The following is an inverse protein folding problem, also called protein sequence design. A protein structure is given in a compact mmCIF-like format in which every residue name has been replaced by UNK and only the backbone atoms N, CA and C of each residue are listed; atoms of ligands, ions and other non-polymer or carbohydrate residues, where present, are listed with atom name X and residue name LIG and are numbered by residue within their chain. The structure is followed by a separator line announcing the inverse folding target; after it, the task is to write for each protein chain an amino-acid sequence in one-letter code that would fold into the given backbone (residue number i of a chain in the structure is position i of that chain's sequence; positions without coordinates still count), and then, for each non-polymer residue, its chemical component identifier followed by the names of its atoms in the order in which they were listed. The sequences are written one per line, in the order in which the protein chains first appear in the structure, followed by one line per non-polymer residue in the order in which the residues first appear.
data_IF_580759188868
#
_entry.id   IF_580759188868
#
_cell.length_a   1.000
_cell.length_b   1.000
_cell.length_c   1.000
_cell.angle_alpha   90.00
_cell.angle_beta   90.00
_cell.angle_gamma   90.00
#
_symmetry.space_group_name_H-M   'P 1'
#
loop_
_entity.id
_entity.type
_entity.pdbx_description
1 polymer ?
#
# COMPACT_ATOMS: atom_id res chain seq x y z
N UNK A 1 -54.88 11.19 5.52
CA UNK A 1 -53.78 11.86 4.71
C UNK A 1 -51.96 10.86 5.07
N UNK A 2 -51.64 10.68 4.34
CA UNK A 2 -50.09 9.73 4.90
C UNK A 2 -48.59 10.67 4.86
N UNK A 3 -48.40 10.19 5.69
CA UNK A 3 -47.49 10.68 5.76
C UNK A 3 -46.03 10.21 5.05
N UNK A 4 -45.54 11.00 4.01
CA UNK A 4 -44.25 10.93 3.08
C UNK A 4 -43.02 11.25 3.79
N UNK A 5 -42.54 10.26 4.40
CA UNK A 5 -41.36 10.62 5.16
C UNK A 5 -40.34 10.41 3.65
N UNK A 6 -39.99 11.99 3.54
CA UNK A 6 -38.57 12.25 2.88
C UNK A 6 -37.33 11.60 3.24
N UNK A 7 -37.07 10.29 2.29
CA UNK A 7 -35.66 9.92 2.69
C UNK A 7 -34.77 10.31 2.45
N UNK A 8 -34.23 11.39 2.91
CA UNK A 8 -32.81 12.29 2.90
C UNK A 8 -31.80 11.28 2.51
N UNK A 9 -31.38 10.73 1.01
CA UNK A 9 -30.37 10.50 0.50
C UNK A 9 -29.94 11.49 1.00
N UNK A 10 -28.69 11.08 2.04
CA UNK A 10 -27.36 12.10 2.14
C UNK A 10 -26.72 11.72 1.07
N UNK A 11 -26.88 12.69 0.20
CA UNK A 11 -25.23 12.41 -1.43
C UNK A 11 -24.11 11.90 -0.61
N UNK A 12 -23.46 11.13 -1.16
CA UNK A 12 -22.03 10.88 -0.18
C UNK A 12 -21.12 12.46 -0.40
N UNK A 13 -20.82 12.51 0.76
CA UNK A 13 -19.67 13.64 1.05
C UNK A 13 -18.80 13.52 0.07
N UNK A 14 -18.43 14.59 -1.15
CA UNK A 14 -17.68 13.95 -2.15
C UNK A 14 -16.28 14.07 -1.18
N UNK A 15 -15.36 13.08 -1.98
CA UNK A 15 -14.33 12.72 -1.23
C UNK A 15 -13.15 14.03 -1.39
N UNK A 16 -12.70 14.14 0.34
CA UNK A 16 -11.99 15.71 -0.01
C UNK A 16 -10.19 15.40 0.45
N UNK A 17 -9.46 15.94 0.16
CA UNK A 17 -7.91 15.56 0.64
C UNK A 17 -8.13 16.71 1.55
N UNK A 18 -7.65 16.17 3.12
CA UNK A 18 -7.59 17.12 4.29
C UNK A 18 -6.71 18.22 4.14
N UNK A 19 -6.46 18.93 4.62
CA UNK A 19 -5.79 20.23 4.98
C UNK A 19 -4.14 19.56 5.74
N UNK A 20 -3.34 20.19 5.26
CA UNK A 20 -1.85 19.42 5.66
C UNK A 20 -2.14 20.16 7.55
N UNK A 21 -2.99 21.32 7.95
CA UNK A 21 -2.68 21.41 9.46
C UNK A 21 -4.05 21.20 9.88
N UNK A 22 -4.89 20.20 9.27
CA UNK A 22 -6.10 19.24 10.06
C UNK A 22 -5.45 18.34 11.22
N UNK A 23 -6.22 18.30 12.09
CA UNK A 23 -5.56 17.22 13.45
C UNK A 23 -5.85 15.88 12.85
N UNK A 24 -6.84 15.63 12.42
CA UNK A 24 -6.90 14.37 11.53
C UNK A 24 -6.08 13.94 10.54
N UNK A 25 -5.81 14.55 9.85
CA UNK A 25 -4.68 14.73 8.79
C UNK A 25 -2.71 14.24 9.36
N UNK A 26 -2.62 15.25 10.44
CA UNK A 26 -1.92 14.92 11.40
C UNK A 26 -1.78 13.99 11.80
N UNK A 27 -2.64 13.21 12.31
CA UNK A 27 -2.66 12.13 13.33
C UNK A 27 -2.22 10.99 12.26
N UNK A 28 -3.25 10.97 11.51
CA UNK A 28 -3.03 9.59 10.20
C UNK A 28 -1.48 10.08 10.24
N UNK A 29 -1.24 11.14 9.22
CA UNK A 29 0.58 11.36 8.82
C UNK A 29 1.65 10.79 9.62
N UNK A 30 1.54 11.13 11.06
CA UNK A 30 2.48 10.46 12.50
C UNK A 30 2.47 9.00 12.63
N UNK A 31 1.24 8.45 12.15
CA UNK A 31 1.39 7.00 12.54
C UNK A 31 1.66 6.07 11.03
N UNK A 32 0.80 6.57 9.80
CA UNK A 32 0.83 5.76 8.99
C UNK A 32 2.09 4.58 8.11
N UNK A 33 3.44 5.68 8.47
CA UNK A 33 4.43 4.52 8.23
C UNK A 33 4.95 3.53 9.15
N UNK A 34 4.38 3.11 10.11
CA UNK A 34 4.41 2.62 11.25
C UNK A 34 3.20 1.92 10.88
N UNK A 35 2.10 1.67 10.81
CA UNK A 35 1.28 0.87 10.89
C UNK A 35 1.54 0.29 9.39
N UNK A 36 1.55 0.92 8.56
CA UNK A 36 2.17 0.12 6.92
C UNK A 36 3.59 -1.25 7.70
N UNK A 37 4.18 -0.96 8.30
CA UNK A 37 5.68 -1.38 8.39
C UNK A 37 5.05 -2.59 9.68
N UNK A 38 4.15 -2.24 10.53
CA UNK A 38 3.69 -3.40 11.34
C UNK A 38 2.74 -4.37 10.63
N UNK A 39 1.80 -3.77 9.80
CA UNK A 39 1.24 -4.88 8.84
C UNK A 39 2.01 -5.65 8.51
N UNK A 40 2.86 -5.33 7.29
CA UNK A 40 4.19 -5.77 6.83
C UNK A 40 4.77 -7.26 7.35
N UNK A 41 4.93 -6.58 8.67
CA UNK A 41 6.24 -7.20 9.45
C UNK A 41 5.35 -8.98 9.73
N UNK A 42 3.83 -8.45 10.02
CA UNK A 42 2.87 -10.18 10.36
C UNK A 42 2.63 -10.83 9.18
N UNK A 43 3.35 -9.95 7.62
CA UNK A 43 2.66 -10.95 6.45
C UNK A 43 3.94 -11.42 6.09
N UNK A 44 5.01 -10.91 6.82
CA UNK A 44 6.15 -11.26 6.40
C UNK A 44 6.79 -13.18 6.67
N UNK A 45 6.60 -13.96 5.42
CA UNK A 45 7.25 -15.54 5.72
C UNK A 45 7.93 -15.85 6.86
N UNK A 46 9.07 -14.94 7.17
CA UNK A 46 9.81 -15.00 7.52
C UNK A 46 9.95 -15.02 9.46
N UNK A 47 8.94 -14.07 9.44
CA UNK A 47 8.64 -13.70 10.77
C UNK A 47 8.08 -14.69 11.61
N UNK A 48 8.72 -14.82 13.02
CA UNK A 48 8.28 -15.96 13.74
C UNK A 48 6.82 -16.10 14.24
N UNK A 49 5.59 -14.77 14.01
CA UNK A 49 4.81 -14.87 14.00
C UNK A 49 3.79 -15.70 12.58
N UNK A 50 4.47 -15.05 11.44
CA UNK A 50 3.73 -16.16 10.49
C UNK A 50 3.99 -17.38 10.36
N UNK A 51 5.26 -18.00 10.66
CA UNK A 51 5.87 -18.89 10.44
C UNK A 51 4.85 -20.05 12.26
N UNK A 52 4.84 -19.65 13.07
CA UNK A 52 3.97 -20.33 13.81
C UNK A 52 2.33 -20.23 13.25
N UNK A 53 1.92 -19.39 12.69
CA UNK A 53 0.47 -19.45 12.05
C UNK A 53 0.73 -20.52 11.09
N UNK A 54 1.53 -20.39 9.80
CA UNK A 54 1.74 -21.60 8.70
C UNK A 54 1.53 -22.85 9.60
N UNK A 55 2.54 -23.28 10.50
CA UNK A 55 2.74 -24.37 11.20
C UNK A 55 1.34 -24.75 11.83
N UNK A 56 0.39 -23.63 12.52
CA UNK A 56 -1.00 -24.35 12.68
C UNK A 56 -1.84 -24.45 11.19
N UNK A 57 -2.03 -23.71 9.89
CA UNK A 57 -2.37 -24.29 9.35
C UNK A 57 -2.30 -25.25 8.22
N UNK A 58 -0.96 -25.52 8.26
CA UNK A 58 -0.63 -26.86 7.90
C UNK A 58 -1.64 -28.21 8.42
N UNK A 59 -2.07 -27.82 9.78
CA UNK A 59 -2.45 -29.07 10.60
C UNK A 59 -4.10 -29.25 10.29
N UNK A 60 -4.63 -27.94 9.60
CA UNK A 60 -5.91 -28.02 8.66
C UNK A 60 -6.59 -28.83 7.78
N UNK A 61 -7.90 -29.26 8.04
CA UNK A 61 -8.31 -30.28 6.32
C UNK A 61 -7.98 -28.86 5.43
N UNK A 62 -8.18 -29.26 4.13
CA UNK A 62 -8.15 -28.53 3.10
C UNK A 62 -9.17 -27.70 2.63
N UNK A 63 -10.34 -27.96 3.34
CA UNK A 63 -11.67 -27.10 3.43
C UNK A 63 -11.30 -25.64 4.24
N UNK A 64 -10.69 -26.00 5.79
CA UNK A 64 -10.54 -25.18 6.22
C UNK A 64 -9.34 -23.99 6.23
N UNK A 65 -8.17 -24.51 5.01
CA UNK A 65 -7.69 -23.86 4.00
C UNK A 65 -7.80 -22.76 2.96
N UNK A 66 -8.92 -23.21 2.33
CA UNK A 66 -9.86 -23.00 1.39
C UNK A 66 -10.63 -21.87 1.97
N UNK A 67 -11.08 -21.81 2.81
CA UNK A 67 -12.08 -20.64 3.68
C UNK A 67 -11.70 -19.92 4.45
N UNK A 68 -10.08 -19.89 4.38
CA UNK A 68 -9.12 -19.10 4.93
C UNK A 68 -8.71 -18.34 3.69
N UNK A 69 -8.32 -18.94 3.12
CA UNK A 69 -7.75 -18.56 1.48
C UNK A 69 -9.16 -17.51 0.63
N UNK A 70 -10.33 -17.95 0.65
CA UNK A 70 -11.21 -17.18 0.07
C UNK A 70 -11.86 -15.97 1.24
N UNK A 71 -11.54 -16.18 2.22
CA UNK A 71 -11.48 -14.91 3.37
C UNK A 71 -10.38 -14.06 3.35
N UNK A 72 -9.06 -14.24 2.60
CA UNK A 72 -7.87 -13.94 2.69
C UNK A 72 -8.38 -12.47 1.05
N UNK A 73 -9.20 -12.91 0.07
CA UNK A 73 -9.24 -13.22 -1.04
C UNK A 73 -10.42 -11.60 -0.93
N UNK A 74 -11.42 -11.81 0.08
CA UNK A 74 -12.57 -11.07 -0.21
C UNK A 74 -11.73 -9.92 0.79
N UNK A 75 -11.41 -10.58 2.01
CA UNK A 75 -10.79 -9.03 2.82
C UNK A 75 -9.73 -8.12 1.98
N UNK A 76 -9.02 -8.04 1.20
CA UNK A 76 -8.47 -7.66 0.07
C UNK A 76 -9.21 -6.22 -0.95
N UNK A 77 -10.28 -7.13 -1.89
CA UNK A 77 -10.91 -6.99 -2.34
C UNK A 77 -12.12 -5.71 -1.75
N UNK A 78 -12.12 -5.83 -0.45
CA UNK A 78 -13.20 -4.79 0.27
C UNK A 78 -11.95 -4.03 0.34
N UNK A 79 -11.12 -4.42 0.89
CA UNK A 79 -10.12 -3.17 1.10
C UNK A 79 -9.94 -2.08 0.08
N UNK A 80 -9.32 -2.59 -1.07
CA UNK A 80 -9.05 -1.91 -2.22
C UNK A 80 -10.74 -1.08 -2.72
N UNK A 81 -11.48 -1.82 -2.53
CA UNK A 81 -12.69 -1.29 -3.16
C UNK A 81 -13.12 -0.05 -2.11
N UNK A 82 -12.62 -0.02 -0.65
CA UNK A 82 -13.17 1.25 -0.19
C UNK A 82 -11.63 2.17 -0.42
N UNK A 83 -10.46 2.17 -0.96
CA UNK A 83 -9.84 2.73 -0.70
C UNK A 83 -9.00 3.54 -2.10
N UNK A 84 -10.17 2.91 -3.50
CA UNK A 84 -9.94 3.30 -4.47
C UNK A 84 -8.62 2.88 -5.51
N UNK A 85 -8.53 1.52 -5.15
CA UNK A 85 -7.27 1.11 -5.58
C UNK A 85 -7.20 -0.35 -5.90
N UNK A 86 -6.16 -0.72 -7.04
CA UNK A 86 -6.39 -1.49 -7.97
C UNK A 86 -5.83 -2.97 -7.03
N UNK A 87 -6.49 -4.53 -6.99
CA UNK A 87 -6.25 -5.37 -6.46
C UNK A 87 -4.66 -5.68 -6.60
N UNK A 88 -4.76 -5.82 -7.96
CA UNK A 88 -3.19 -6.55 -8.38
C UNK A 88 -1.90 -5.44 -8.28
N UNK A 89 -2.44 -4.08 -8.46
CA UNK A 89 -0.95 -3.15 -7.82
C UNK A 89 -0.98 -3.00 -6.11
N UNK A 90 -2.36 -2.79 -5.31
CA UNK A 90 -2.22 -3.11 -3.68
C UNK A 90 -1.12 -4.18 -3.70
N UNK A 91 -1.21 -5.59 -3.88
CA UNK A 91 -0.78 -6.79 -3.66
C UNK A 91 0.58 -6.58 -3.54
N UNK A 92 0.91 -6.10 -4.89
CA UNK A 92 2.15 -5.91 -5.04
C UNK A 92 3.38 -4.68 -4.89
N UNK A 93 2.67 -3.43 -4.36
CA UNK A 93 3.43 -2.21 -3.80
C UNK A 93 3.08 -2.23 -2.37
N UNK A 94 2.09 -3.34 -2.05
CA UNK A 94 2.56 -3.05 -0.66
C UNK A 94 3.66 -4.14 -0.44
N UNK A 95 3.87 -4.84 -1.05
CA UNK A 95 4.99 -5.89 -0.57
C UNK A 95 6.56 -5.06 -1.01
N UNK A 96 6.47 -4.11 -1.90
CA UNK A 96 7.86 -3.61 -2.17
C UNK A 96 8.01 -2.56 -1.09
N UNK A 97 6.87 -2.02 -0.83
CA UNK A 97 7.04 -0.52 0.21
C UNK A 97 7.39 -0.92 1.34
N UNK A 98 7.23 -1.96 1.81
CA UNK A 98 7.55 -2.77 3.42
C UNK A 98 8.96 -2.31 2.95
N UNK A 99 9.65 -3.28 1.67
CA UNK A 99 10.89 -3.55 1.90
C UNK A 99 11.95 -2.13 2.01
N UNK A 100 11.26 -1.34 1.44
CA UNK A 100 12.00 0.09 1.77
C UNK A 100 12.04 0.47 3.21
N UNK A 101 13.11 1.05 3.44
CA UNK A 101 13.06 1.47 4.86
C UNK A 101 12.53 2.94 5.25
N UNK A 102 11.75 3.09 6.50
CA UNK A 102 10.53 3.51 7.04
C UNK A 102 11.13 5.32 6.52
N UNK A 103 12.34 6.00 6.83
CA UNK A 103 13.19 7.09 5.95
C UNK A 103 13.17 6.86 4.84
N UNK A 104 13.12 6.17 3.93
CA UNK A 104 12.94 6.23 2.57
C UNK A 104 11.60 6.22 1.90
N UNK A 105 10.31 5.54 2.46
CA UNK A 105 9.61 5.88 2.86
C UNK A 105 8.69 7.26 2.83
N UNK A 106 9.09 7.84 3.97
CA UNK A 106 9.23 9.29 4.30
C UNK A 106 9.54 9.82 3.57
N UNK A 107 10.79 10.25 3.15
CA UNK A 107 11.68 10.92 1.85
C UNK A 107 10.74 10.73 0.07
N UNK A 108 10.70 9.25 -0.44
CA UNK A 108 10.30 9.08 -1.44
C UNK A 108 8.82 9.31 -1.79
N UNK A 109 7.81 9.55 -0.85
CA UNK A 109 6.42 9.31 -0.85
C UNK A 109 5.60 10.61 -0.61
N UNK A 110 5.08 11.29 -1.19
CA UNK A 110 3.99 12.22 -0.98
C UNK A 110 2.86 11.55 0.13
N UNK A 111 2.37 11.36 1.01
CA UNK A 111 1.22 11.20 1.84
C UNK A 111 0.55 11.90 2.07
N UNK A 112 -0.95 11.85 1.27
CA UNK A 112 -1.56 12.67 1.83
C UNK A 112 -3.35 11.57 2.46
N UNK A 113 -4.11 12.60 3.08
CA UNK A 113 -4.80 12.16 3.50
C UNK A 113 -6.00 12.42 3.18
N UNK A 114 -7.10 11.41 2.31
CA UNK A 114 -7.92 11.48 1.91
C UNK A 114 -9.50 11.36 3.41
N UNK A 115 -10.36 11.96 3.14
CA UNK A 115 -11.88 11.80 3.60
C UNK A 115 -12.75 10.90 2.82
N UNK A 116 -13.04 10.19 3.21
CA UNK A 116 -13.98 8.74 2.27
C UNK A 116 -15.92 8.99 2.66
N UNK A 117 -15.75 9.72 4.03
CA UNK A 117 -17.02 9.78 3.95
C UNK A 117 -17.43 8.81 5.28
N UNK A 118 -18.44 9.75 6.60
CA UNK A 118 -18.56 9.34 7.77
C UNK A 118 -17.24 9.53 8.47
N UNK A 119 -17.30 8.88 9.07
CA UNK A 119 -15.47 8.70 10.11
C UNK A 119 -14.66 7.91 9.38
N UNK A 120 -14.63 7.90 8.32
CA UNK A 120 -13.61 7.22 7.25
C UNK A 120 -12.55 7.88 6.70
N UNK A 121 -11.24 7.33 6.50
CA UNK A 121 -10.21 8.09 5.96
C UNK A 121 -8.83 7.17 5.15
N UNK A 122 -8.39 7.84 4.31
CA UNK A 122 -7.37 7.15 3.60
C UNK A 122 -6.26 7.72 3.53
N UNK A 123 -5.41 7.01 3.92
CA UNK A 123 -3.63 7.64 3.91
C UNK A 123 -3.13 7.19 2.60
N UNK A 124 -3.44 7.67 1.25
CA UNK A 124 -2.27 7.42 -0.16
C UNK A 124 -0.98 7.48 0.22
N UNK A 125 -0.18 6.67 -0.47
CA UNK A 125 0.71 7.11 -0.80
C UNK A 125 1.40 7.42 -1.99
N UNK A 126 2.19 8.50 -2.40
CA UNK A 126 2.11 9.22 -3.79
C UNK A 126 3.71 9.12 -4.47
N UNK A 127 3.92 8.12 -5.63
CA UNK A 127 5.61 8.82 -5.67
C UNK A 127 5.56 9.76 -6.90
N UNK A 128 5.81 10.49 -6.89
CA UNK A 128 6.73 11.67 -8.09
C UNK A 128 7.51 11.06 -8.73
N UNK A 129 7.13 10.58 -10.23
CA UNK A 129 7.58 9.88 -11.14
C UNK A 129 8.84 10.82 -11.56
N UNK A 130 8.92 12.28 -11.88
CA UNK A 130 10.15 13.23 -11.75
C UNK A 130 10.67 12.43 -11.01
N UNK A 131 10.94 12.73 -9.58
CA UNK A 131 11.53 12.40 -8.51
C UNK A 131 12.15 11.12 -8.74
N UNK A 132 11.23 9.85 -8.56
CA UNK A 132 11.54 8.57 -9.07
C UNK A 132 12.26 8.60 -10.23
N UNK A 133 12.17 9.16 -11.05
CA UNK A 133 12.72 8.98 -12.24
C UNK A 133 13.72 9.67 -12.32
N UNK A 134 14.65 10.15 -11.00
CA UNK A 134 15.71 11.44 -10.74
C UNK A 134 17.08 10.73 -11.52
N UNK A 135 18.15 11.15 -11.80
CA UNK A 135 19.51 10.72 -12.38
C UNK A 135 19.89 10.04 -10.71
N UNK A 136 20.33 10.35 -10.00
CA UNK A 136 20.63 9.70 -8.81
C UNK A 136 19.98 8.89 -8.82
N UNK A 137 18.78 8.46 -8.84
CA UNK A 137 17.92 6.77 -8.91
C UNK A 137 18.59 6.32 -9.94
N UNK A 138 18.53 6.60 -11.01
CA UNK A 138 18.78 5.78 -12.61
C UNK A 138 20.59 5.49 -11.76
N UNK A 139 21.38 6.11 -11.21
CA UNK A 139 22.70 6.04 -10.72
C UNK A 139 22.57 3.95 -9.85
N UNK A 140 21.91 4.28 -9.13
CA UNK A 140 21.50 3.76 -8.05
C UNK A 140 21.16 2.80 -8.14
N UNK A 141 20.04 2.77 -9.21
CA UNK A 141 19.25 0.91 -10.40
C UNK A 141 20.33 0.63 -10.86
N UNK A 142 21.15 1.51 -11.48
CA UNK A 142 21.96 0.46 -12.55
C UNK A 142 22.82 0.03 -11.52
N UNK A 143 23.35 0.07 -10.49
CA UNK A 143 24.35 -0.06 -9.32
C UNK A 143 23.50 -1.84 -9.17
N UNK A 144 22.70 -0.91 -8.44
CA UNK A 144 21.68 -2.47 -8.56
C UNK A 144 21.71 -4.09 -9.14
N UNK A 145 21.61 -3.67 -10.24
CA UNK A 145 21.06 -3.95 -11.90
C UNK A 145 22.33 -4.59 -11.78
N UNK A 146 23.92 -3.87 -12.09
CA UNK A 146 24.89 -4.47 -12.13
C UNK A 146 25.61 -5.35 -11.03
N UNK A 147 24.58 -5.35 -9.92
CA UNK A 147 24.93 -6.37 -8.28
C UNK A 147 24.19 -7.58 -8.82
N UNK A 148 22.87 -7.21 -9.55
CA UNK A 148 22.41 -8.49 -9.39
C UNK A 148 23.19 -10.15 -9.48
N UNK A 149 22.39 -10.63 -9.02
CA UNK A 149 23.34 -12.73 -9.80
C UNK A 149 22.52 -13.02 -11.06
N UNK A 150 21.63 -12.62 -11.78
CA UNK A 150 21.59 -12.48 -13.31
C UNK A 150 22.95 -11.89 -14.11
N UNK A 151 23.30 -10.41 -13.93
CA UNK A 151 24.21 -9.34 -14.11
C UNK A 151 25.35 -10.56 -14.08
N UNK A 152 25.76 -11.52 -12.93
CA UNK A 152 27.46 -11.67 -12.78
C UNK A 152 26.91 -13.16 -13.11
N UNK A 153 26.14 -13.69 -14.16
CA UNK A 153 26.18 -14.97 -14.54
C UNK A 153 25.86 -14.62 -16.26
N UNK A 154 25.45 -13.48 -16.76
CA UNK A 154 25.55 -12.82 -17.98
C UNK A 154 26.63 -11.44 -18.00
N UNK A 155 27.60 -11.53 -18.18
CA UNK A 155 28.28 -10.26 -17.98
C UNK A 155 28.38 -9.37 -19.38
N UNK A 156 28.27 -10.30 -20.68
CA UNK A 156 27.88 -10.10 -22.03
C UNK A 156 26.52 -9.14 -22.44
N UNK A 157 25.26 -9.36 -21.16
CA UNK A 157 24.16 -9.01 -20.94
C UNK A 157 23.91 -6.76 -21.29
N UNK A 158 24.96 -6.62 -20.74
CA UNK A 158 24.88 -4.97 -20.36
C UNK A 158 24.10 -4.34 -19.34
N UNK A 159 23.27 -6.13 -18.70
CA UNK A 159 22.28 -5.38 -17.57
C UNK A 159 23.15 -4.17 -16.69
N UNK A 160 22.59 -3.38 -16.06
CA UNK A 160 23.29 -2.46 -15.09
C UNK A 160 24.11 -0.97 -15.68
N UNK A 161 24.54 -1.30 -17.64
CA UNK A 161 24.94 -0.24 -18.06
C UNK A 161 23.93 1.69 -17.52
N UNK A 162 25.18 2.21 -17.01
CA UNK A 162 24.48 3.46 -16.49
C UNK A 162 23.52 4.65 -17.26
N UNK A 163 24.58 4.32 -18.50
CA UNK A 163 24.24 5.15 -19.63
C UNK A 163 22.84 4.67 -20.22
N UNK A 164 22.41 4.01 -20.22
CA UNK A 164 21.23 2.66 -21.00
C UNK A 164 20.14 3.13 -19.92
N UNK A 165 20.59 3.09 -18.68
CA UNK A 165 19.50 3.50 -17.81
C UNK A 165 19.17 4.81 -17.51
N UNK A 166 20.17 5.87 -17.64
CA UNK A 166 19.97 6.78 -17.53
C UNK A 166 19.37 7.81 -18.46
N UNK A 167 19.58 7.03 -19.56
CA UNK A 167 18.55 7.63 -21.02
C UNK A 167 16.72 7.00 -20.82
N UNK A 168 17.09 5.57 -20.06
CA UNK A 168 15.46 5.50 -20.03
C UNK A 168 15.03 6.29 -18.91
N UNK A 169 15.52 6.54 -17.85
CA UNK A 169 14.93 7.94 -16.59
C UNK A 169 14.37 8.79 -17.30
N UNK A 170 15.61 9.43 -18.41
CA UNK A 170 15.46 10.59 -18.64
C UNK A 170 14.24 10.61 -19.96
N UNK A 171 13.97 10.03 -20.61
CA UNK A 171 12.87 9.67 -21.52
C UNK A 171 11.62 9.28 -20.28
N UNK A 172 11.83 8.98 -19.64
CA UNK A 172 10.19 9.05 -18.93
C UNK A 172 9.99 10.35 -18.45
N UNK A 173 11.02 11.42 -17.89
CA UNK A 173 10.88 12.63 -17.53
C UNK A 173 10.22 13.15 -18.77
N UNK A 174 10.72 13.12 -19.57
CA UNK A 174 10.25 13.64 -21.02
C UNK A 174 8.78 13.35 -21.26
N UNK A 175 8.24 12.46 -21.11
CA UNK A 175 7.09 11.80 -21.33
C UNK A 175 6.37 12.33 -20.03
N UNK A 176 6.76 12.00 -18.74
CA UNK A 176 5.40 13.06 -17.94
C UNK A 176 5.42 14.47 -18.48
N UNK A 177 6.57 14.99 -18.72
CA UNK A 177 6.65 16.56 -18.95
C UNK A 177 5.84 16.92 -20.25
N UNK A 178 5.73 16.08 -21.32
CA UNK A 178 4.93 16.33 -22.01
C UNK A 178 3.98 15.48 -22.20
N UNK A 179 3.43 15.16 -20.68
CA UNK A 179 2.13 15.25 -20.40
C UNK A 179 1.28 13.91 -21.20
N UNK A 180 2.30 12.67 -21.64
CA UNK A 180 1.89 11.14 -21.94
C UNK A 180 1.69 10.15 -21.16
N UNK A 181 2.64 10.75 -19.57
CA UNK A 181 2.22 9.71 -18.40
C UNK A 181 2.06 10.12 -17.47
N UNK A 182 1.33 10.28 -16.87
CA UNK A 182 1.25 10.78 -15.20
C UNK A 182 2.08 10.92 -14.18
N UNK A 183 2.00 12.22 -13.61
CA UNK A 183 3.32 12.55 -12.61
C UNK A 183 3.43 11.23 -11.56
N UNK A 184 2.22 11.77 -10.98
CA UNK A 184 1.88 11.35 -9.52
C UNK A 184 1.07 9.85 -9.57
N UNK A 185 2.04 8.64 -9.00
CA UNK A 185 1.28 7.60 -9.09
C UNK A 185 1.00 7.27 -7.75
N UNK A 186 -0.23 6.50 -7.43
CA UNK A 186 -0.78 6.26 -6.11
C UNK A 186 -0.02 5.13 -5.88
N UNK A 187 0.82 4.73 -4.82
CA UNK A 187 1.30 3.23 -4.67
C UNK A 187 0.47 2.41 -3.50
N UNK A 188 0.06 3.10 -3.23
CA UNK A 188 -0.74 2.60 -1.35
C UNK A 188 -1.86 2.90 -1.35
N UNK A 189 -2.44 2.77 -0.35
CA UNK A 189 -3.58 3.27 0.82
C UNK A 189 -3.95 2.29 1.31
N UNK A 190 -3.59 3.25 2.89
CA UNK A 190 -3.91 2.48 4.37
C UNK A 190 -5.53 3.13 4.52
N UNK A 191 -6.24 2.23 5.35
CA UNK A 191 -7.53 2.66 5.83
C UNK A 191 -7.63 2.97 6.93
N UNK A 192 -8.28 4.35 7.23
CA UNK A 192 -9.11 4.37 9.05
C UNK A 192 -9.86 4.58 9.16
N UNK A 193 -10.67 4.56 10.30
CA UNK A 193 -11.41 5.21 10.97
C UNK A 193 -11.09 6.03 12.38
N UNK A 194 -11.90 7.50 12.38
CA UNK A 194 -11.87 8.47 13.75
C UNK A 194 -13.08 7.54 14.39
N UNK A 195 -12.50 7.26 15.57
CA UNK A 195 -13.44 6.84 16.96
C UNK A 195 -13.78 7.75 17.55
N UNK A 196 -15.25 7.58 18.59
CA UNK A 196 -15.71 8.76 18.96
C UNK A 196 -14.87 9.57 19.91
N UNK A 197 -14.10 8.76 20.87
CA UNK A 197 -13.16 9.56 21.38
C UNK A 197 -12.04 10.37 20.81
N UNK A 198 -12.21 10.38 19.60
CA UNK A 198 -10.99 11.18 18.60
C UNK A 198 -9.53 10.13 18.20
N UNK A 199 -9.61 9.01 18.93
CA UNK A 199 -8.70 7.95 18.69
C UNK A 199 -8.95 7.46 16.86
N UNK A 200 -7.64 7.13 16.73
CA UNK A 200 -7.47 6.79 14.93
C UNK A 200 -7.25 5.20 15.04
N UNK A 201 -8.26 4.38 14.44
CA UNK A 201 -8.00 3.19 14.08
C UNK A 201 -7.53 2.90 12.98
N UNK A 202 -6.31 2.07 12.69
CA UNK A 202 -5.78 1.78 11.67
C UNK A 202 -6.76 0.70 11.30
N UNK A 203 -7.26 0.30 9.76
CA UNK A 203 -7.92 -1.09 9.60
C UNK A 203 -6.61 -1.91 8.64
N UNK A 204 -6.04 -2.74 9.19
CA UNK A 204 -5.15 -3.96 8.81
C UNK A 204 -5.83 -4.87 7.70
N UNK A 205 -5.50 -4.55 6.31
CA UNK A 205 -6.18 -5.65 5.48
C UNK A 205 -6.15 -7.34 5.80
N UNK A 206 -5.13 -7.75 6.81
CA UNK A 206 -4.93 -9.31 7.04
C UNK A 206 -5.30 -9.59 8.24
N UNK A 207 -6.23 -8.33 8.71
CA UNK A 207 -6.96 -8.06 10.15
C UNK A 207 -8.15 -9.92 10.06
N UNK A 208 -8.67 -9.75 9.62
CA UNK A 208 -9.31 -11.18 9.10
C UNK A 208 -9.16 -12.56 9.17
N UNK A 209 -8.01 -12.65 8.40
CA UNK A 209 -7.34 -13.54 8.45
C UNK A 209 -6.86 -14.32 9.90
N UNK A 210 -6.08 -13.46 10.23
CA UNK A 210 -5.23 -13.46 11.84
C UNK A 210 -6.45 -13.98 12.79
N UNK A 211 -7.68 -13.08 13.05
CA UNK A 211 -8.49 -13.54 13.69
C UNK A 211 -9.34 -14.93 13.17
N UNK A 212 -9.39 -15.40 12.14
CA UNK A 212 -9.57 -16.46 12.05
C UNK A 212 -8.94 -17.52 12.13
N UNK A 213 -7.38 -17.52 11.92
CA UNK A 213 -6.68 -18.16 12.70
C UNK A 213 -6.22 -18.55 14.17
N UNK A 214 -6.48 -17.31 14.80
CA UNK A 214 -7.07 -17.16 16.16
C UNK A 214 -7.77 -17.89 16.73
N UNK A 215 -9.31 -17.51 16.02
CA UNK A 215 -10.36 -18.16 16.72
C UNK A 215 -10.23 -20.03 16.53
N UNK A 216 -9.52 -20.14 15.34
CA UNK A 216 -9.57 -21.61 15.03
C UNK A 216 -8.06 -22.58 15.50
N UNK A 217 -7.38 -21.98 16.18
CA UNK A 217 -6.47 -22.28 17.12
C UNK A 217 -6.54 -22.70 18.41
N UNK A 218 -7.69 -23.51 19.00
CA UNK A 218 -7.57 -23.77 20.09
C UNK A 218 -7.93 -25.41 19.95
#
# INVERSE_FOLDING_TARGET
MKATTAHVQTKPAASVYLAKNDPTCISIKGRTVTDLKQSSERSDPESAENKLMAAQIQKWTEEKKNELQALGEQSIKDYVAQTHFDVGIFVMVFNELWKMGEKKIAEETDIRVRHLGGDTYAAEFWEDGLAANSEANAVIRAHELAASEYARKHPESGIGDVTVIKETFANVRKSIKAGKQERYTKMVALLYTREKDGSIAFHDPGQPMIDFVKNNSK
#
